data_IF_395115795439
#
_entry.id   IF_395115795439
#
_cell.length_a   1.000
_cell.length_b   1.000
_cell.length_c   1.000
_cell.angle_alpha   90.00
_cell.angle_beta   90.00
_cell.angle_gamma   90.00
#
_symmetry.space_group_name_H-M   'P 1'
#
loop_
_entity.id
_entity.type
_entity.pdbx_description
1 polymer ?
#
# COMPACT_ATOMS: atom_id res chain seq x y z
N UNK A 1 -0.31 -27.33 -37.04
CA UNK A 1 1.33 -26.88 -36.42
C UNK A 1 1.86 -25.61 -36.44
N UNK A 2 1.50 -24.68 -37.97
CA UNK A 2 2.30 -23.61 -38.39
C UNK A 2 1.82 -22.49 -37.00
N UNK A 3 0.75 -22.59 -36.21
CA UNK A 3 0.66 -21.27 -35.13
C UNK A 3 1.51 -21.78 -33.82
N UNK A 4 1.78 -22.84 -33.65
CA UNK A 4 2.99 -22.98 -32.53
C UNK A 4 3.93 -22.53 -32.29
N UNK A 5 5.12 -22.10 -33.90
CA UNK A 5 5.95 -21.87 -33.95
C UNK A 5 6.24 -20.26 -34.18
N UNK A 6 4.59 -19.82 -34.82
CA UNK A 6 4.84 -17.94 -35.35
C UNK A 6 4.02 -17.84 -33.51
N UNK A 7 4.04 -18.36 -32.61
CA UNK A 7 3.92 -18.04 -30.95
C UNK A 7 5.14 -17.70 -30.30
N UNK A 8 5.71 -19.44 -30.71
CA UNK A 8 7.25 -19.00 -30.51
C UNK A 8 8.57 -17.98 -30.66
N UNK A 9 8.12 -17.59 -32.31
CA UNK A 9 8.76 -16.35 -32.39
C UNK A 9 8.26 -15.50 -32.14
N UNK A 10 7.48 -14.83 -32.15
CA UNK A 10 6.40 -14.02 -31.19
C UNK A 10 7.10 -13.43 -29.95
N UNK A 11 7.23 -14.85 -29.41
CA UNK A 11 7.55 -14.53 -27.94
C UNK A 11 8.96 -13.88 -27.42
N UNK A 12 9.78 -14.72 -28.75
CA UNK A 12 11.12 -14.54 -28.84
C UNK A 12 11.83 -13.10 -29.12
N UNK A 13 10.99 -12.44 -29.80
CA UNK A 13 10.94 -11.13 -30.33
C UNK A 13 10.17 -10.29 -29.20
N UNK A 14 9.35 -10.20 -28.72
CA UNK A 14 9.00 -9.35 -28.06
C UNK A 14 9.89 -9.35 -26.34
N UNK A 15 10.65 -10.88 -26.17
CA UNK A 15 11.47 -11.12 -25.12
C UNK A 15 12.73 -10.18 -25.32
N UNK A 16 13.29 -9.83 -26.72
CA UNK A 16 13.86 -9.54 -27.19
C UNK A 16 13.94 -7.76 -26.63
N UNK A 17 12.68 -6.95 -27.34
CA UNK A 17 11.87 -5.84 -27.48
C UNK A 17 12.05 -5.45 -25.67
N UNK A 18 11.65 -6.22 -25.20
CA UNK A 18 11.10 -6.13 -23.34
C UNK A 18 13.03 -5.70 -22.74
N UNK A 19 14.16 -6.65 -23.17
CA UNK A 19 15.03 -6.41 -22.94
C UNK A 19 15.86 -4.99 -23.33
N UNK A 20 15.78 -4.83 -24.50
CA UNK A 20 16.16 -3.57 -25.29
C UNK A 20 15.40 -1.90 -24.95
N UNK A 21 14.60 -2.14 -24.44
CA UNK A 21 13.14 -1.32 -24.44
C UNK A 21 12.56 -1.66 -22.94
N UNK A 22 13.17 -1.71 -21.53
CA UNK A 22 12.44 -2.23 -20.73
C UNK A 22 11.30 -1.08 -20.43
N UNK A 23 10.33 -1.70 -19.78
CA UNK A 23 8.73 -1.02 -19.37
C UNK A 23 9.55 -0.28 -17.81
N UNK A 24 9.44 1.07 -17.97
CA UNK A 24 9.97 1.97 -16.92
C UNK A 24 8.57 2.20 -15.65
N UNK A 25 7.98 2.04 -16.15
CA UNK A 25 6.39 1.66 -14.90
C UNK A 25 6.38 0.56 -14.51
N UNK A 26 6.61 -0.47 -15.30
CA UNK A 26 6.78 -1.81 -14.25
C UNK A 26 7.96 -1.63 -13.49
N UNK A 27 9.39 -0.86 -13.96
CA UNK A 27 10.27 -1.32 -13.54
C UNK A 27 10.43 0.14 -12.17
N UNK A 28 9.46 0.61 -12.19
CA UNK A 28 9.82 1.77 -11.11
C UNK A 28 8.45 1.11 -10.12
N UNK A 29 7.69 0.83 -9.98
CA UNK A 29 6.49 0.16 -9.38
C UNK A 29 7.45 -0.94 -8.59
N UNK A 30 8.33 -1.95 -9.40
CA UNK A 30 9.11 -2.65 -8.49
C UNK A 30 9.99 -2.36 -7.78
N UNK A 31 10.57 -0.93 -8.13
CA UNK A 31 11.29 -0.21 -7.16
C UNK A 31 10.85 -0.15 -6.18
N UNK A 32 9.26 0.75 -5.98
CA UNK A 32 8.90 1.12 -5.19
C UNK A 32 8.23 0.30 -4.18
N UNK A 33 8.02 -0.67 -4.52
CA UNK A 33 7.42 -2.11 -3.43
C UNK A 33 8.50 -3.07 -3.13
N UNK A 34 10.01 -2.94 -3.59
CA UNK A 34 11.55 -3.44 -2.77
C UNK A 34 12.02 -2.08 -2.11
N UNK A 35 11.62 -1.55 -2.32
CA UNK A 35 12.55 0.17 -1.50
C UNK A 35 11.45 0.11 -0.52
N UNK A 36 12.65 0.47 0.92
CA UNK A 36 12.13 1.12 2.15
C UNK A 36 13.35 1.54 2.61
N UNK A 37 12.97 3.19 3.41
CA UNK A 37 13.73 3.89 4.06
C UNK A 37 14.30 3.29 4.91
N UNK A 38 15.47 3.67 5.65
CA UNK A 38 16.32 3.21 6.84
C UNK A 38 15.52 3.69 7.96
N UNK A 39 15.21 2.45 8.97
CA UNK A 39 14.52 3.94 10.34
C UNK A 39 15.29 4.71 10.69
N UNK A 40 14.56 5.88 11.23
CA UNK A 40 15.58 6.47 11.99
C UNK A 40 15.61 5.76 13.87
N UNK A 41 16.72 6.34 13.79
CA UNK A 41 16.91 6.35 15.57
C UNK A 41 15.67 6.47 16.24
N UNK A 42 15.29 5.34 17.14
CA UNK A 42 13.93 6.02 18.27
C UNK A 42 14.61 6.92 18.83
N UNK A 43 14.09 7.79 19.33
CA UNK A 43 14.91 8.35 20.37
C UNK A 43 14.52 7.29 21.71
N UNK A 44 15.04 7.37 23.19
CA UNK A 44 14.91 6.38 24.40
C UNK A 44 13.68 6.84 24.69
N UNK A 45 13.18 5.81 25.27
CA UNK A 45 11.67 5.78 25.94
C UNK A 45 11.75 7.16 27.19
N UNK A 46 10.87 7.86 27.18
CA UNK A 46 10.76 8.82 28.41
C UNK A 46 11.73 10.08 27.95
N UNK A 47 12.54 10.17 26.77
CA UNK A 47 13.27 11.31 26.16
C UNK A 47 12.51 12.26 25.81
N UNK A 48 11.45 12.54 24.95
CA UNK A 48 10.65 13.43 24.26
C UNK A 48 9.50 13.85 24.92
N UNK A 49 9.42 15.35 25.18
CA UNK A 49 9.28 16.32 25.57
C UNK A 49 8.69 16.88 24.24
N UNK A 50 8.02 17.14 23.78
CA UNK A 50 7.20 17.83 22.97
C UNK A 50 6.03 18.96 23.66
N UNK A 51 7.09 20.18 23.43
CA UNK A 51 6.45 20.99 23.58
C UNK A 51 5.75 21.87 23.18
N UNK A 52 4.34 21.65 22.18
CA UNK A 52 3.37 22.28 21.37
C UNK A 52 3.10 23.64 21.31
N UNK A 53 4.27 24.44 20.98
CA UNK A 53 3.61 26.26 20.89
C UNK A 53 3.27 25.92 19.81
N UNK A 54 1.35 26.60 20.48
CA UNK A 54 0.58 26.68 19.60
C UNK A 54 0.74 28.41 19.26
N UNK A 55 1.12 28.48 18.18
CA UNK A 55 0.98 30.40 17.84
C UNK A 55 -0.55 30.61 18.07
N UNK A 56 -0.19 32.13 18.88
CA UNK A 56 -1.31 32.91 19.39
C UNK A 56 -1.50 33.91 17.98
N UNK A 57 -2.78 33.69 17.55
CA UNK A 57 -3.76 34.38 16.57
C UNK A 57 -4.88 34.90 17.67
N UNK A 58 -5.20 36.41 17.80
CA UNK A 58 -5.63 37.17 17.79
C UNK A 58 -6.60 36.94 18.96
N UNK A 59 -6.59 37.55 20.12
CA UNK A 59 -7.59 37.58 21.28
C UNK A 59 -8.15 37.29 21.98
N UNK A 60 -8.03 35.14 21.65
CA UNK A 60 -9.07 34.37 22.44
C UNK A 60 -7.49 33.86 23.59
N UNK A 61 -7.16 33.77 24.54
CA UNK A 61 -6.63 32.91 25.64
C UNK A 61 -7.20 31.53 25.13
N UNK A 62 -6.44 30.69 24.38
CA UNK A 62 -6.78 28.98 23.88
C UNK A 62 -5.98 28.63 25.33
N UNK A 63 -6.14 28.35 25.84
CA UNK A 63 -5.45 26.79 26.72
C UNK A 63 -4.62 26.39 26.85
N UNK A 64 -3.53 26.17 26.61
CA UNK A 64 -2.49 25.57 26.20
C UNK A 64 -2.53 24.56 26.99
N UNK A 65 -2.69 23.28 26.51
CA UNK A 65 -2.79 21.57 27.23
C UNK A 65 -1.42 21.34 26.57
N UNK A 66 -0.45 21.43 27.48
CA UNK A 66 0.96 20.42 27.35
C UNK A 66 0.70 19.16 27.34
N UNK A 67 0.32 18.81 25.99
CA UNK A 67 0.03 17.21 26.10
C UNK A 67 1.66 16.61 26.50
N UNK A 68 2.00 16.42 28.01
CA UNK A 68 3.43 15.62 28.15
C UNK A 68 3.44 13.99 27.64
N UNK A 69 2.87 13.77 26.86
CA UNK A 69 3.09 12.50 26.27
C UNK A 69 4.63 12.05 25.69
N UNK A 70 5.45 11.90 26.96
CA UNK A 70 6.57 10.87 26.68
C UNK A 70 6.56 9.61 25.60
N UNK A 71 7.30 9.63 24.91
CA UNK A 71 7.40 8.41 23.76
C UNK A 71 7.34 7.34 25.28
N UNK A 72 6.28 6.47 24.70
CA UNK A 72 6.30 4.80 25.07
C UNK A 72 6.43 4.17 23.72
N UNK A 73 7.26 3.34 23.90
CA UNK A 73 7.22 2.00 23.15
C UNK A 73 6.31 1.65 23.47
N UNK A 74 5.32 1.03 22.18
CA UNK A 74 4.55 -0.10 22.44
C UNK A 74 5.29 -1.45 22.58
N UNK A 75 4.39 -2.28 23.52
CA UNK A 75 4.53 -3.63 24.01
C UNK A 75 4.08 -4.35 23.47
N UNK A 76 3.76 -4.15 22.55
CA UNK A 76 2.73 -4.97 21.72
C UNK A 76 3.80 -5.59 20.59
N UNK A 77 3.72 -7.27 21.03
CA UNK A 77 4.92 -7.94 20.18
C UNK A 77 4.00 -8.14 18.51
N UNK A 78 4.61 -7.25 17.59
CA UNK A 78 4.27 -7.91 16.34
C UNK A 78 4.61 -8.67 15.76
N UNK A 79 6.01 -9.30 16.27
CA UNK A 79 6.59 -10.36 15.75
C UNK A 79 6.15 -11.69 14.58
N UNK A 80 4.51 -11.73 14.89
CA UNK A 80 3.46 -12.98 15.09
C UNK A 80 2.58 -12.75 13.71
N UNK A 81 2.34 -11.23 13.79
CA UNK A 81 1.18 -10.30 12.77
C UNK A 81 1.70 -10.46 11.51
N UNK A 82 0.75 -10.92 10.53
CA UNK A 82 0.96 -10.67 9.24
C UNK A 82 -0.17 -9.88 8.46
N UNK A 83 -0.13 -8.91 7.83
CA UNK A 83 -0.27 -7.76 7.19
C UNK A 83 -0.49 -8.22 5.83
N UNK A 84 -1.82 -8.19 4.93
CA UNK A 84 -1.53 -7.59 3.62
C UNK A 84 -1.95 -6.44 2.97
N UNK A 85 -1.43 -6.07 1.77
CA UNK A 85 -1.65 -4.83 1.74
C UNK A 85 -1.67 -4.67 -0.17
N UNK A 86 -2.62 -4.57 -1.01
CA UNK A 86 -2.98 -4.11 -2.18
C UNK A 86 -1.73 -3.33 -3.13
N UNK A 87 -1.16 -3.84 -4.24
CA UNK A 87 -0.30 -2.92 -4.77
C UNK A 87 -1.54 -2.08 -5.39
N UNK A 88 -1.51 -1.14 -5.51
CA UNK A 88 -2.99 -0.26 -5.67
C UNK A 88 -3.00 1.26 -5.87
N UNK A 89 -3.26 1.87 -7.06
CA UNK A 89 -3.45 3.39 -6.98
C UNK A 89 -2.57 3.80 -5.99
N UNK A 90 -2.68 5.07 -5.04
CA UNK A 90 -1.55 6.27 -4.41
C UNK A 90 -0.21 4.76 -3.36
N UNK A 91 -0.81 3.67 -3.42
CA UNK A 91 0.19 2.80 -2.63
C UNK A 91 1.62 2.53 -3.56
N UNK A 92 1.18 3.07 -5.04
CA UNK A 92 2.19 2.85 -5.91
C UNK A 92 3.15 3.77 -5.35
N UNK A 93 3.43 4.86 -4.81
CA UNK A 93 3.72 6.23 -4.53
C UNK A 93 3.96 6.36 -2.98
N UNK A 94 3.45 5.63 -2.09
CA UNK A 94 3.59 5.84 -0.48
C UNK A 94 4.23 4.01 -0.04
N UNK A 95 4.26 3.32 -0.78
CA UNK A 95 4.58 1.98 -0.30
C UNK A 95 5.76 2.06 0.29
N UNK A 96 6.89 2.98 0.37
CA UNK A 96 8.02 2.76 0.91
C UNK A 96 8.08 3.67 2.41
N UNK A 97 7.01 3.87 2.92
CA UNK A 97 6.81 5.21 3.33
C UNK A 97 5.59 3.87 4.85
N UNK A 98 4.86 3.05 4.12
CA UNK A 98 3.93 1.89 5.06
C UNK A 98 5.05 0.98 5.68
N UNK A 99 6.04 0.64 4.02
CA UNK A 99 6.82 -0.50 4.86
C UNK A 99 7.83 -0.10 6.11
N UNK A 100 8.65 1.09 5.83
CA UNK A 100 9.26 2.07 7.07
C UNK A 100 8.40 1.80 8.26
N UNK A 101 7.30 2.42 8.36
CA UNK A 101 6.03 2.51 9.15
C UNK A 101 6.44 1.01 10.07
N UNK A 102 5.46 -0.06 9.23
CA UNK A 102 5.37 -1.26 9.83
C UNK A 102 7.02 -1.82 10.19
N UNK A 103 7.82 -1.95 9.69
CA UNK A 103 9.03 -2.20 9.98
C UNK A 103 9.41 -1.39 11.60
N UNK A 104 9.31 -0.51 11.47
CA UNK A 104 9.62 0.99 12.82
C UNK A 104 8.71 0.08 14.19
N UNK A 105 7.53 -0.21 14.05
CA UNK A 105 6.67 -0.68 14.50
C UNK A 105 6.93 -2.47 15.39
N UNK A 106 7.82 -2.63 14.35
CA UNK A 106 8.01 -4.23 15.05
C UNK A 106 7.68 -5.38 13.86
N UNK A 107 7.22 -4.75 13.14
CA UNK A 107 6.42 -5.90 12.03
C UNK A 107 8.21 -6.23 11.27
N UNK A 108 7.73 -7.80 11.11
CA UNK A 108 9.14 -8.41 10.81
C UNK A 108 8.48 -8.33 8.87
N UNK A 109 9.42 -7.73 8.33
CA UNK A 109 9.66 -7.26 6.56
C UNK A 109 9.10 -8.75 6.47
N UNK A 110 9.28 -9.88 6.36
CA UNK A 110 8.56 -10.55 5.72
C UNK A 110 7.44 -11.09 5.90
N UNK A 111 6.45 -10.33 7.25
CA UNK A 111 5.28 -10.32 7.90
C UNK A 111 4.61 -9.22 6.79
N UNK A 112 4.68 -8.04 5.69
CA UNK A 112 4.42 -7.63 5.37
C UNK A 112 4.13 -8.00 4.41
N UNK A 113 3.02 -8.12 3.45
CA UNK A 113 2.45 -8.70 2.16
C UNK A 113 2.01 -8.42 1.36
N UNK A 114 2.47 -7.77 0.25
CA UNK A 114 1.90 -6.93 -1.10
C UNK A 114 1.40 -8.04 -2.00
N UNK A 115 -0.18 -7.75 -2.55
CA UNK A 115 -0.19 -8.63 -3.90
C UNK A 115 0.26 -8.45 -4.91
N UNK A 116 0.44 -9.76 -5.79
CA UNK A 116 0.77 -9.61 -7.14
C UNK A 116 1.00 -8.11 -7.89
N UNK A 117 2.00 -8.19 -8.90
CA UNK A 117 1.74 -7.24 -9.80
C UNK A 117 0.34 -8.02 -10.75
N UNK A 118 -0.28 -6.31 -11.13
CA UNK A 118 -1.59 -6.64 -11.64
C UNK A 118 -1.13 -7.17 -12.48
N UNK A 119 -2.25 -8.56 -13.30
CA UNK A 119 -2.55 -9.31 -14.87
C UNK A 119 -3.97 -9.39 -15.17
N UNK A 120 -3.61 -9.69 -16.75
CA UNK A 120 -5.19 -10.29 -16.26
C UNK A 120 -5.52 -11.28 -16.05
N UNK A 121 -4.97 -12.46 -15.51
CA UNK A 121 -5.42 -13.57 -14.79
C UNK A 121 -5.88 -13.12 -13.30
N UNK A 122 -5.06 -12.07 -12.57
CA UNK A 122 -5.82 -11.52 -11.49
C UNK A 122 -6.88 -11.06 -11.67
N UNK A 123 -7.12 -10.06 -12.67
CA UNK A 123 -8.17 -9.54 -13.26
C UNK A 123 -9.25 -10.32 -13.75
N UNK A 124 -9.34 -11.75 -14.18
CA UNK A 124 -10.61 -12.66 -14.52
C UNK A 124 -10.63 -12.75 -13.43
N UNK A 125 -10.07 -13.26 -12.12
CA UNK A 125 -10.12 -14.04 -10.89
C UNK A 125 -10.87 -13.22 -10.03
N UNK A 126 -10.30 -12.41 -10.09
CA UNK A 126 -10.75 -10.92 -8.90
C UNK A 126 -11.63 -9.85 -9.29
N UNK A 127 -11.37 -9.80 -10.44
CA UNK A 127 -12.49 -8.29 -10.98
C UNK A 127 -14.14 -8.89 -10.98
N UNK A 128 -14.53 -9.71 -10.68
CA UNK A 128 -16.20 -10.22 -10.77
C UNK A 128 -16.67 -10.12 -9.21
N UNK A 129 -15.85 -9.33 -8.16
CA UNK A 129 -16.46 -9.27 -6.74
C UNK A 129 -16.72 -7.88 -6.43
N UNK A 130 -16.45 -6.74 -7.60
CA UNK A 130 -16.86 -5.63 -7.39
C UNK A 130 -18.35 -5.16 -7.92
N UNK A 131 -18.17 -3.70 -7.12
CA UNK A 131 -19.56 -3.54 -7.42
C UNK A 131 -19.17 -2.48 -9.02
N UNK A 132 -20.13 -2.18 -9.29
CA UNK A 132 -19.90 -0.84 -10.26
C UNK A 132 -19.63 -0.21 -10.12
N UNK A 133 -17.99 0.12 -10.82
CA UNK A 133 -17.04 1.19 -10.47
C UNK A 133 -17.16 2.13 -11.88
N UNK A 134 -16.90 3.49 -11.16
CA UNK A 134 -16.60 4.45 -12.33
C UNK A 134 -15.50 4.53 -12.99
N UNK A 135 -14.13 3.83 -12.46
CA UNK A 135 -13.17 3.72 -13.20
C UNK A 135 -12.34 2.48 -13.65
N UNK A 136 -11.48 1.74 -14.42
CA UNK A 136 -10.70 1.01 -14.77
C UNK A 136 -9.77 0.29 -13.45
N UNK A 137 -9.14 1.68 -12.91
CA UNK A 137 -8.58 1.44 -11.55
C UNK A 137 -9.39 1.15 -10.79
N UNK A 138 -10.21 1.41 -10.61
CA UNK A 138 -10.98 0.95 -9.10
C UNK A 138 -11.40 -0.27 -8.92
N UNK A 139 -12.17 -0.86 -10.23
CA UNK A 139 -12.25 -2.42 -10.58
C UNK A 139 -10.87 -3.33 -10.08
N UNK A 140 -9.56 -3.03 -10.92
CA UNK A 140 -8.87 -3.27 -10.37
C UNK A 140 -8.38 -3.89 -8.84
N UNK A 141 -8.56 -2.70 -8.53
CA UNK A 141 -8.40 -2.95 -6.38
C UNK A 141 -9.16 -4.05 -5.76
N UNK A 142 -10.17 -4.80 -6.31
CA UNK A 142 -10.99 -5.44 -6.19
C UNK A 142 -10.36 -7.20 -6.32
N UNK A 143 -9.46 -7.13 -7.25
CA UNK A 143 -8.77 -8.29 -7.67
C UNK A 143 -7.34 -8.31 -6.76
N UNK A 144 -7.22 -7.18 -6.59
CA UNK A 144 -5.71 -7.62 -5.87
C UNK A 144 -6.47 -7.57 -4.03
N UNK A 145 -7.45 -6.92 -3.91
CA UNK A 145 -7.98 -7.37 -2.00
C UNK A 145 -8.34 -9.22 -2.37
N UNK A 146 -9.20 -9.74 -3.33
CA UNK A 146 -9.83 -10.67 -4.20
C UNK A 146 -8.35 -11.89 -3.68
N UNK A 147 -7.04 -11.84 -4.29
CA UNK A 147 -5.56 -12.53 -4.38
C UNK A 147 -5.53 -12.14 -2.38
N UNK A 148 -5.13 -11.22 -1.99
CA UNK A 148 -5.15 -11.40 -0.81
C UNK A 148 -5.71 -12.23 0.23
N UNK A 149 -7.62 -12.08 -0.25
CA UNK A 149 -8.43 -12.70 0.87
C UNK A 149 -7.82 -14.33 0.58
N UNK A 150 -7.98 -14.55 -0.84
CA UNK A 150 -8.44 -15.72 -0.81
C UNK A 150 -7.29 -17.21 -1.75
N UNK A 151 -6.25 -16.03 -2.07
CA UNK A 151 -4.95 -16.83 -2.37
C UNK A 151 -3.53 -16.81 -1.25
N UNK A 152 -3.26 -15.15 -0.75
CA UNK A 152 -2.09 -14.95 0.31
C UNK A 152 -2.68 -15.30 1.53
N UNK A 153 -4.07 -15.47 1.55
CA UNK A 153 -4.78 -16.02 3.24
C UNK A 153 -4.30 -17.47 3.66
N UNK A 154 -5.13 -18.04 2.26
CA UNK A 154 -5.30 -19.31 2.34
C UNK A 154 -4.18 -20.52 1.82
N UNK A 155 -3.03 -19.71 1.14
CA UNK A 155 -2.11 -20.78 0.70
C UNK A 155 -1.10 -21.28 1.30
N UNK A 156 -1.39 -22.62 1.89
CA UNK A 156 -0.84 -23.08 2.56
C UNK A 156 0.86 -23.02 1.95
N UNK A 157 0.98 -23.74 0.70
CA UNK A 157 2.29 -23.88 -0.03
C UNK A 157 3.58 -22.56 0.20
N UNK A 158 2.41 -21.72 0.25
CA UNK A 158 3.69 -20.30 0.74
C UNK A 158 4.24 -20.58 2.02
N UNK A 159 3.51 -21.50 2.62
CA UNK A 159 4.15 -21.67 4.22
C UNK A 159 4.39 -20.52 5.40
N UNK A 160 3.49 -19.34 4.82
CA UNK A 160 3.47 -18.26 5.81
C UNK A 160 2.58 -18.08 6.71
N UNK A 161 1.62 -19.35 6.53
CA UNK A 161 0.01 -19.10 7.30
C UNK A 161 -0.77 -17.96 6.98
N UNK A 162 -2.25 -18.25 7.33
CA UNK A 162 -3.27 -16.95 7.03
C UNK A 162 -2.50 -15.41 7.41
N UNK A 163 -3.13 -14.38 6.85
CA UNK A 163 -3.17 -13.08 6.89
C UNK A 163 -3.97 -12.67 8.45
N UNK A 164 -3.01 -11.89 9.33
CA UNK A 164 -4.16 -11.61 10.38
C UNK A 164 -5.17 -10.14 9.80
N UNK A 165 -4.45 -9.42 9.54
CA UNK A 165 -5.12 -8.42 8.58
C UNK A 165 -4.75 -7.45 6.89
N UNK A 166 -6.03 -7.30 6.51
CA UNK A 166 -5.27 -6.50 5.31
C UNK A 166 -5.82 -5.14 5.69
N UNK A 167 -4.59 -4.37 5.48
CA UNK A 167 -4.23 -2.79 5.60
C UNK A 167 -3.98 -2.10 4.52
N UNK A 168 -5.49 -1.84 3.82
CA UNK A 168 -5.53 -0.49 2.77
C UNK A 168 -5.74 0.45 3.48
N UNK A 169 -5.05 1.96 3.32
CA UNK A 169 -5.33 3.03 3.99
C UNK A 169 -6.16 3.69 3.16
N UNK A 170 -6.92 5.01 3.36
CA UNK A 170 -7.89 5.72 3.05
C UNK A 170 -6.70 6.98 2.75
N UNK A 171 -6.35 7.24 1.45
CA UNK A 171 -5.22 8.24 1.38
C UNK A 171 -6.34 9.57 0.74
N UNK A 172 -6.30 10.30 1.13
CA UNK A 172 -6.81 11.55 0.63
C UNK A 172 -6.02 12.82 0.75
N UNK A 173 -4.73 12.68 1.20
CA UNK A 173 -3.82 13.71 0.44
C UNK A 173 -2.71 13.11 -0.29
N UNK A 174 -2.25 13.57 -1.05
CA UNK A 174 -1.03 12.90 -1.33
C UNK A 174 0.22 13.95 -1.25
N UNK A 175 1.80 13.98 -0.67
CA UNK A 175 2.66 15.12 -0.75
C UNK A 175 2.76 15.52 -2.51
N UNK A 176 3.01 16.83 -2.72
CA UNK A 176 3.28 17.43 -3.91
C UNK A 176 4.71 18.29 -3.75
N UNK A 177 5.46 18.24 -4.55
CA UNK A 177 6.87 18.66 -4.71
C UNK A 177 6.71 20.23 -5.63
N UNK A 178 5.52 20.44 -5.90
CA UNK A 178 5.48 21.77 -7.22
C UNK A 178 5.08 22.57 -6.11
N UNK A 179 5.52 23.47 -6.42
CA UNK A 179 5.26 24.52 -5.73
C UNK A 179 4.35 25.82 -6.24
N UNK A 180 3.18 26.15 -5.46
CA UNK A 180 2.33 27.09 -5.40
C UNK A 180 0.77 25.82 -6.07
N UNK A 181 1.21 24.72 -5.61
CA UNK A 181 -0.02 23.91 -5.85
C UNK A 181 -1.30 24.04 -4.25
N UNK A 182 -2.10 24.35 -4.31
CA UNK A 182 -3.44 25.02 -3.74
C UNK A 182 -3.88 23.84 -3.25
N UNK A 183 -4.11 22.38 -3.40
CA UNK A 183 -4.37 21.26 -3.39
C UNK A 183 -3.46 20.42 -4.02
N UNK A 184 -3.76 19.01 -2.72
CA UNK A 184 -3.12 17.29 -3.28
C UNK A 184 -3.93 16.37 -2.72
N UNK A 185 -5.31 17.04 -3.06
CA UNK A 185 -6.57 15.93 -2.59
C UNK A 185 -6.42 14.65 -3.69
N UNK A 186 -6.33 13.76 -3.39
CA UNK A 186 -6.66 12.38 -4.19
C UNK A 186 -8.05 12.70 -4.71
N UNK A 187 -8.04 11.92 -6.14
CA UNK A 187 -9.76 11.98 -6.43
C UNK A 187 -10.41 11.01 -5.34
N UNK A 188 -11.70 11.45 -5.63
CA UNK A 188 -12.63 10.90 -4.64
C UNK A 188 -13.08 9.53 -3.99
N UNK A 189 -12.61 8.90 -5.65
CA UNK A 189 -12.64 7.31 -5.59
C UNK A 189 -11.36 6.71 -5.59
N UNK A 190 -10.51 7.40 -6.11
CA UNK A 190 -9.25 6.62 -4.99
C UNK A 190 -9.33 6.62 -3.36
N UNK A 191 -9.98 7.75 -2.57
CA UNK A 191 -9.47 8.31 -1.42
C UNK A 191 -10.85 7.38 -0.84
N UNK A 192 -11.57 6.86 -1.36
CA UNK A 192 -13.26 6.51 -1.16
C UNK A 192 -13.15 4.27 -0.99
N UNK A 193 -12.22 3.96 -1.84
CA UNK A 193 -11.94 2.81 -2.42
C UNK A 193 -11.69 1.77 -1.20
N UNK A 194 -11.02 1.83 0.00
CA UNK A 194 -10.82 1.37 0.93
C UNK A 194 -12.44 1.11 1.38
N UNK A 195 -13.18 2.27 1.13
CA UNK A 195 -14.73 1.67 1.69
C UNK A 195 -15.76 0.70 1.10
N UNK A 196 -15.42 1.01 0.21
CA UNK A 196 -16.17 0.42 -1.48
C UNK A 196 -15.72 -0.91 -1.26
N UNK A 197 -14.52 -1.30 -1.45
CA UNK A 197 -14.08 -2.71 -1.48
C UNK A 197 -14.13 -3.46 -0.09
N UNK A 198 -14.26 -2.85 1.34
CA UNK A 198 -14.36 -3.06 2.34
C UNK A 198 -16.16 -3.68 2.39
N UNK A 199 -16.61 -3.08 2.03
CA UNK A 199 -18.81 -3.32 1.85
C UNK A 199 -18.80 -4.00 0.64
N UNK A 200 -17.68 -4.21 -0.35
CA UNK A 200 -17.80 -5.32 -1.55
C UNK A 200 -17.56 -6.88 -0.53
N UNK A 201 -16.61 -7.04 0.18
CA UNK A 201 -16.55 -8.50 0.81
C UNK A 201 -16.66 -8.32 1.97
N UNK A 202 -17.23 -7.53 2.73
CA UNK A 202 -18.19 -7.57 3.69
C UNK A 202 -19.79 -8.10 3.77
N UNK A 203 -20.34 -8.08 2.70
CA UNK A 203 -21.45 -8.27 1.88
C UNK A 203 -21.81 -10.03 2.43
N UNK A 204 -22.18 -10.56 3.26
CA UNK A 204 -22.91 -11.95 3.78
C UNK A 204 -24.21 -11.82 2.91
#
# INVERSE_FOLDING_TARGET
MESTDALKILNRERGKVRRQYPNMVEFEADLTFKHFFEPAALPPAGSAKRDIVVKRLSFRRVARRAMNRGFQRSNIDLSGVKIGMPRVMNLYMVAPFFRTYFETLGLPKKNLIWSPVASEELWAEGGRYGSIDPCYPSKVIQAHVHELLFHAHTDEKRRRGPLDYIYYPCITHVPTWVEGTMDSTSCPIVAGSPNVVKAAFTKE
#
